data_IF_316148036825
#
_entry.id   IF_316148036825
#
_cell.length_a   1.000
_cell.length_b   1.000
_cell.length_c   1.000
_cell.angle_alpha   90.00
_cell.angle_beta   90.00
_cell.angle_gamma   90.00
#
_symmetry.space_group_name_H-M   'P 1'
#
loop_
_entity.id
_entity.type
_entity.pdbx_description
1 polymer ?
#
# COMPACT_ATOMS: atom_id res chain seq x y z
N UNK A 1 25.03 -13.86 -7.86
CA UNK A 1 25.00 -12.07 -7.87
C UNK A 1 25.16 -11.46 -7.65
N UNK A 2 25.64 -10.07 -8.49
CA UNK A 2 26.55 -9.39 -8.07
C UNK A 2 26.10 -8.08 -8.32
N UNK A 3 25.37 -7.37 -6.83
CA UNK A 3 24.46 -6.29 -6.91
C UNK A 3 24.70 -4.81 -7.55
N UNK A 4 26.01 -4.38 -7.17
CA UNK A 4 26.73 -3.25 -8.03
C UNK A 4 27.31 -3.20 -9.28
N UNK A 5 27.30 -4.19 -10.02
CA UNK A 5 27.54 -4.50 -11.29
C UNK A 5 26.04 -4.61 -12.37
N UNK A 6 25.01 -5.24 -11.55
CA UNK A 6 23.73 -4.84 -11.79
C UNK A 6 23.23 -3.66 -11.81
N UNK A 7 23.27 -2.61 -11.08
CA UNK A 7 22.98 -1.16 -10.83
C UNK A 7 23.83 -0.72 -11.18
N UNK A 8 24.91 -0.65 -11.94
CA UNK A 8 25.65 0.37 -12.31
C UNK A 8 25.32 -0.22 -14.32
N UNK A 9 24.99 -0.97 -14.91
CA UNK A 9 24.11 -1.56 -15.96
C UNK A 9 22.80 -0.77 -15.80
N UNK A 10 21.88 -0.50 -14.78
CA UNK A 10 20.75 -0.19 -14.64
C UNK A 10 20.60 1.32 -14.95
N UNK A 11 21.63 1.66 -13.64
CA UNK A 11 21.81 3.16 -13.80
C UNK A 11 22.29 4.02 -15.67
N UNK A 12 22.96 2.97 -16.39
CA UNK A 12 23.42 3.39 -17.68
C UNK A 12 22.05 3.79 -18.43
N UNK A 13 21.45 3.12 -18.19
CA UNK A 13 19.82 2.70 -18.92
C UNK A 13 18.80 3.79 -18.74
N UNK A 14 18.83 3.87 -17.20
CA UNK A 14 17.66 4.62 -16.52
C UNK A 14 18.29 5.73 -15.90
N UNK A 15 18.53 6.86 -16.68
CA UNK A 15 19.72 8.38 -16.14
C UNK A 15 18.63 8.81 -15.03
N UNK A 16 18.72 9.33 -13.97
CA UNK A 16 17.95 9.93 -13.52
C UNK A 16 16.73 9.95 -12.54
N UNK A 17 15.90 8.17 -12.62
CA UNK A 17 15.57 7.35 -12.05
C UNK A 17 15.49 7.35 -10.69
N UNK A 18 15.95 7.85 -10.00
CA UNK A 18 16.43 7.44 -8.30
C UNK A 18 15.77 6.98 -7.70
N UNK A 19 14.01 6.91 -7.53
CA UNK A 19 13.50 6.09 -6.63
C UNK A 19 13.23 4.82 -6.97
N UNK A 20 13.25 5.02 -8.64
CA UNK A 20 13.59 3.42 -8.88
C UNK A 20 14.79 2.62 -8.95
N UNK A 21 15.62 3.44 -8.97
CA UNK A 21 17.09 2.62 -8.75
C UNK A 21 17.21 2.40 -7.58
N UNK A 22 16.53 3.11 -6.65
CA UNK A 22 16.97 3.00 -4.79
C UNK A 22 16.17 1.76 -4.64
N UNK A 23 14.70 1.44 -5.07
CA UNK A 23 13.88 0.05 -4.72
C UNK A 23 14.19 -1.05 -5.58
N UNK A 24 14.89 -1.05 -6.68
CA UNK A 24 15.75 -2.27 -7.29
C UNK A 24 17.04 -2.40 -6.33
N UNK A 25 17.47 -1.41 -5.75
CA UNK A 25 18.70 -1.97 -5.20
C UNK A 25 18.57 -2.79 -3.89
N UNK A 26 17.20 -1.87 -3.14
CA UNK A 26 16.64 -2.62 -1.95
C UNK A 26 16.48 -4.16 -1.65
N UNK A 27 16.15 -4.45 -2.85
CA UNK A 27 15.38 -5.70 -3.66
C UNK A 27 16.47 -6.45 -3.61
N UNK A 28 17.38 -6.15 -4.94
CA UNK A 28 18.51 -6.88 -5.00
C UNK A 28 19.13 -7.44 -3.62
N UNK A 29 19.89 -6.43 -2.83
CA UNK A 29 20.44 -6.56 -1.44
C UNK A 29 20.04 -7.86 -0.88
N UNK A 30 18.74 -7.51 -0.71
CA UNK A 30 17.47 -8.70 0.15
C UNK A 30 17.65 -10.01 0.15
N UNK A 31 17.65 -9.91 -1.43
CA UNK A 31 17.00 -11.40 -2.26
C UNK A 31 18.55 -12.25 -2.40
N UNK A 32 19.50 -11.30 -2.36
CA UNK A 32 20.99 -11.88 -3.09
C UNK A 32 21.37 -13.41 -2.85
N UNK A 33 21.29 -13.90 -1.32
CA UNK A 33 21.58 -14.91 -0.76
C UNK A 33 20.76 -16.05 -1.27
N UNK A 34 19.18 -16.30 -1.34
CA UNK A 34 18.47 -17.10 -2.07
C UNK A 34 18.64 -16.84 -3.51
N UNK A 35 19.09 -15.96 -4.21
CA UNK A 35 19.48 -16.32 -5.80
C UNK A 35 20.03 -17.21 -6.02
N UNK A 36 21.46 -16.91 -4.94
CA UNK A 36 22.54 -17.64 -5.15
C UNK A 36 22.26 -19.19 -4.97
N UNK A 37 21.34 -19.31 -4.40
CA UNK A 37 20.99 -20.83 -3.96
C UNK A 37 20.32 -21.60 -5.24
N UNK A 38 19.87 -20.28 -6.15
CA UNK A 38 19.05 -21.24 -7.41
C UNK A 38 20.16 -20.92 -9.01
N UNK A 39 20.66 -21.89 -9.40
CA UNK A 39 21.38 -21.59 -10.38
C UNK A 39 20.34 -21.37 -11.84
N UNK A 40 19.51 -21.87 -11.75
CA UNK A 40 18.49 -22.17 -12.56
C UNK A 40 18.00 -20.46 -13.05
N UNK A 41 18.03 -19.87 -12.08
CA UNK A 41 17.47 -18.56 -12.31
C UNK A 41 18.52 -17.75 -12.79
N UNK A 42 19.68 -17.69 -12.43
CA UNK A 42 21.12 -17.22 -13.62
C UNK A 42 20.64 -17.40 -14.74
N UNK A 43 20.60 -18.78 -15.35
CA UNK A 43 20.38 -19.69 -16.68
C UNK A 43 19.21 -18.81 -17.31
N UNK A 44 18.08 -18.08 -16.74
CA UNK A 44 16.85 -17.99 -17.16
C UNK A 44 16.80 -16.32 -17.01
N UNK A 45 18.22 -15.70 -16.15
CA UNK A 45 18.23 -14.30 -16.31
C UNK A 45 17.17 -13.71 -15.76
N UNK A 46 16.25 -14.28 -14.26
CA UNK A 46 15.60 -13.81 -13.68
C UNK A 46 15.66 -12.23 -13.06
N UNK A 47 16.85 -12.02 -12.65
CA UNK A 47 17.14 -10.68 -12.20
C UNK A 47 17.21 -9.85 -13.18
N UNK A 48 17.59 -9.59 -14.56
CA UNK A 48 17.66 -8.61 -15.87
C UNK A 48 16.10 -8.67 -15.97
N UNK A 49 15.31 -9.74 -15.96
CA UNK A 49 14.14 -9.07 -16.40
C UNK A 49 12.95 -8.98 -15.60
N UNK A 50 13.09 -9.41 -14.03
CA UNK A 50 12.25 -8.72 -13.05
C UNK A 50 12.61 -7.48 -12.58
N UNK A 51 13.80 -6.49 -12.97
CA UNK A 51 13.84 -5.05 -12.75
C UNK A 51 13.60 -4.32 -14.01
N UNK A 52 13.24 -5.00 -15.05
CA UNK A 52 12.82 -3.94 -16.09
C UNK A 52 10.85 -4.48 -16.60
N UNK A 53 10.56 -3.17 -16.50
CA UNK A 53 8.84 -3.60 -16.54
C UNK A 53 8.57 -3.92 -18.14
N UNK A 54 7.76 -5.05 -18.00
CA UNK A 54 7.19 -5.41 -19.41
C UNK A 54 6.61 -4.99 -20.42
N UNK A 55 6.23 -3.75 -19.94
CA UNK A 55 5.43 -2.52 -20.86
C UNK A 55 5.26 -1.43 -20.08
N UNK A 56 5.73 0.06 -20.82
CA UNK A 56 5.47 1.18 -20.46
C UNK A 56 4.65 2.15 -21.33
N UNK A 57 3.41 2.43 -20.90
CA UNK A 57 2.10 3.32 -22.26
C UNK A 57 2.61 4.96 -21.55
N UNK A 58 2.88 5.73 -22.55
CA UNK A 58 2.94 6.94 -21.90
C UNK A 58 2.30 7.67 -23.15
N UNK A 59 1.27 8.73 -22.81
CA UNK A 59 0.23 9.24 -23.51
C UNK A 59 -0.19 10.65 -23.30
N UNK A 60 -0.39 11.48 -24.37
CA UNK A 60 -1.07 13.21 -23.64
C UNK A 60 -2.38 12.72 -23.69
N UNK A 61 -2.73 14.00 -22.80
CA UNK A 61 -4.00 14.39 -22.00
C UNK A 61 -4.78 15.58 -22.23
N UNK A 62 -5.34 15.89 -23.04
CA UNK A 62 -5.36 17.12 -23.39
C UNK A 62 -7.11 16.82 -22.89
N UNK A 63 -7.56 18.42 -22.16
CA UNK A 63 -9.15 18.21 -21.66
C UNK A 63 -8.81 19.88 -21.49
N UNK A 64 -10.26 19.98 -21.03
CA UNK A 64 -10.61 21.79 -21.17
C UNK A 64 -11.35 22.15 -19.68
N UNK A 65 -10.39 23.48 -18.97
CA UNK A 65 -11.25 23.84 -17.62
C UNK A 65 -12.53 24.48 -17.75
N UNK A 66 -12.64 24.85 -16.84
CA UNK A 66 -14.48 25.59 -16.41
C UNK A 66 -14.46 26.71 -16.97
N UNK A 67 -12.80 27.41 -17.58
CA UNK A 67 -12.75 28.31 -18.12
C UNK A 67 -12.33 28.47 -19.78
N UNK A 68 -12.99 27.24 -20.00
CA UNK A 68 -12.75 26.64 -21.99
C UNK A 68 -11.46 26.76 -22.01
N UNK A 69 -10.46 26.94 -21.41
CA UNK A 69 -9.08 27.38 -21.34
C UNK A 69 -8.90 25.13 -22.29
N UNK A 70 -7.75 25.31 -22.78
CA UNK A 70 -7.23 23.65 -23.11
C UNK A 70 -5.80 23.45 -21.92
N UNK A 71 -5.98 22.51 -21.41
CA UNK A 71 -5.11 21.92 -20.54
C UNK A 71 -4.14 20.91 -20.89
N UNK A 72 -3.12 20.16 -20.80
CA UNK A 72 -2.30 18.73 -20.96
C UNK A 72 -1.65 18.36 -20.00
N UNK A 73 -1.89 17.22 -19.95
CA UNK A 73 -1.06 16.35 -18.86
C UNK A 73 -0.46 15.51 -19.73
N UNK A 74 0.47 14.12 -18.69
CA UNK A 74 1.18 13.22 -19.48
C UNK A 74 0.03 11.90 -18.47
N UNK A 75 0.02 11.34 -19.22
CA UNK A 75 -0.68 10.01 -18.69
C UNK A 75 0.58 8.57 -18.81
N UNK A 76 0.63 7.90 -18.01
CA UNK A 76 1.49 6.36 -17.63
C UNK A 76 0.45 5.58 -17.18
N UNK A 77 1.16 4.14 -18.44
CA UNK A 77 0.80 2.78 -17.23
C UNK A 77 2.25 2.34 -17.28
N UNK A 78 2.52 1.63 -16.14
CA UNK A 78 3.43 0.60 -15.84
C UNK A 78 3.02 -0.74 -15.90
N UNK A 79 3.16 -1.28 -16.73
CA UNK A 79 2.97 -3.20 -16.99
C UNK A 79 4.16 -3.66 -15.87
N UNK A 80 4.47 -3.67 -14.92
CA UNK A 80 5.50 -4.33 -14.69
C UNK A 80 6.09 -5.57 -14.45
N UNK A 81 4.78 -6.57 -14.06
CA UNK A 81 5.14 -8.08 -14.08
C UNK A 81 4.28 -8.63 -14.30
N UNK A 82 4.10 -9.53 -15.18
CA UNK A 82 2.17 -10.10 -15.66
C UNK A 82 2.32 -11.79 -15.16
N UNK A 83 3.90 -12.35 -14.56
CA UNK A 83 4.02 -13.68 -14.76
C UNK A 83 3.20 -14.35 -13.50
N UNK A 84 2.25 -13.68 -12.54
CA UNK A 84 1.31 -14.08 -11.43
C UNK A 84 -0.07 -14.18 -11.54
N UNK A 85 -0.35 -12.77 -12.62
CA UNK A 85 -1.71 -12.81 -12.60
C UNK A 85 -1.66 -11.57 -13.41
N UNK A 86 -2.96 -10.58 -14.13
CA UNK A 86 -3.28 -9.55 -14.32
C UNK A 86 -2.40 -8.53 -14.05
N UNK A 87 -2.08 -7.53 -14.29
CA UNK A 87 -1.37 -6.50 -13.85
C UNK A 87 -2.36 -5.69 -13.21
N UNK A 88 -2.20 -5.02 -11.59
CA UNK A 88 -2.34 -5.08 -10.40
C UNK A 88 -2.03 -3.59 -10.18
N UNK A 89 -2.60 -2.36 -9.95
CA UNK A 89 -1.86 -1.55 -9.23
C UNK A 89 -2.56 0.23 -9.22
N UNK A 90 -2.68 0.82 -8.23
CA UNK A 90 -3.47 2.56 -8.99
C UNK A 90 -2.82 2.79 -9.29
N UNK A 91 -4.00 4.33 -10.00
CA UNK A 91 -3.56 5.12 -11.07
C UNK A 91 -3.23 6.28 -9.54
N UNK A 92 -2.42 7.43 -9.51
CA UNK A 92 -1.93 8.42 -9.00
C UNK A 92 -1.89 9.85 -10.01
N UNK A 93 -2.93 10.75 -9.57
CA UNK A 93 -3.04 12.05 -9.82
C UNK A 93 -2.64 12.95 -8.72
N UNK A 94 -0.95 13.19 -9.23
CA UNK A 94 -0.86 14.35 -8.36
C UNK A 94 0.68 14.77 -9.36
N UNK A 95 0.69 16.46 -9.09
CA UNK A 95 1.60 17.26 -10.06
C UNK A 95 2.99 16.45 -9.88
N UNK A 96 3.78 15.45 -8.59
CA UNK A 96 4.58 15.00 -8.58
C UNK A 96 5.41 13.67 -9.92
N UNK A 97 3.88 13.65 -9.87
CA UNK A 97 4.01 12.14 -11.16
C UNK A 97 5.08 11.80 -12.15
N UNK A 98 5.36 11.06 -11.60
CA UNK A 98 6.77 10.86 -13.17
C UNK A 98 7.23 9.15 -13.30
N UNK A 99 7.98 8.96 -14.37
CA UNK A 99 8.07 7.89 -14.81
C UNK A 99 8.99 7.27 -13.65
N UNK A 100 10.10 7.75 -12.98
CA UNK A 100 10.66 6.77 -12.22
C UNK A 100 9.60 6.57 -10.58
N UNK A 101 9.19 7.24 -10.28
CA UNK A 101 7.93 7.56 -9.39
C UNK A 101 7.18 5.92 -9.48
N UNK A 102 6.46 5.88 -10.82
CA UNK A 102 5.78 4.92 -11.46
C UNK A 102 6.30 3.96 -11.54
N UNK A 103 7.29 3.58 -12.19
CA UNK A 103 8.10 2.25 -11.99
C UNK A 103 8.63 1.57 -10.89
N UNK A 104 9.12 2.46 -10.12
CA UNK A 104 9.16 2.16 -8.72
C UNK A 104 8.21 1.79 -8.00
N UNK A 105 7.09 2.61 -7.81
CA UNK A 105 5.24 1.91 -7.33
C UNK A 105 5.11 0.61 -8.17
N UNK A 106 5.29 0.57 -9.40
CA UNK A 106 4.80 -0.81 -10.17
C UNK A 106 5.93 -2.28 -9.80
N UNK A 107 7.39 -1.86 -9.48
CA UNK A 107 8.06 -2.96 -9.38
C UNK A 107 8.02 -3.56 -7.69
N UNK A 108 7.52 -2.29 -6.63
CA UNK A 108 6.79 -2.67 -5.30
C UNK A 108 5.73 -3.31 -5.37
N UNK A 109 4.86 -3.49 -6.08
CA UNK A 109 3.53 -3.77 -6.22
C UNK A 109 3.72 -5.05 -6.84
N UNK A 110 4.59 -5.20 -7.51
CA UNK A 110 4.55 -6.82 -8.35
C UNK A 110 4.96 -7.53 -6.92
N UNK A 111 6.21 -7.41 -6.05
CA UNK A 111 6.37 -8.03 -4.76
C UNK A 111 5.13 -8.25 -3.67
N UNK A 112 4.69 -6.78 -3.76
CA UNK A 112 3.35 -6.85 -2.37
C UNK A 112 2.35 -7.76 -2.83
N UNK A 113 1.65 -8.07 -4.24
CA UNK A 113 0.76 -8.78 -4.94
C UNK A 113 1.10 -9.99 -5.18
N UNK A 114 2.27 -10.69 -5.04
CA UNK A 114 3.13 -11.50 -4.61
C UNK A 114 3.05 -12.59 -3.43
N UNK A 115 2.76 -11.45 -2.21
CA UNK A 115 2.72 -11.91 -1.07
C UNK A 115 0.79 -12.36 -0.77
N UNK A 116 0.00 -11.81 -1.32
CA UNK A 116 -1.79 -12.31 -1.27
C UNK A 116 -1.81 -13.29 -1.68
N UNK A 117 -1.85 -14.13 -2.17
CA UNK A 117 -2.09 -15.91 -2.31
C UNK A 117 -2.80 -15.25 -3.98
N UNK A 118 -3.20 -14.48 -3.66
CA UNK A 118 -4.16 -13.82 -5.58
C UNK A 118 -3.55 -13.84 -6.41
N UNK A 119 -4.10 -14.23 -7.60
CA UNK A 119 -3.53 -13.61 -8.70
C UNK A 119 -3.61 -12.80 -9.36
N UNK A 120 -2.58 -12.04 -8.99
CA UNK A 120 -2.08 -10.38 -9.76
C UNK A 120 -0.54 -10.24 -9.89
N UNK A 121 -0.77 -9.59 -10.76
CA UNK A 121 0.55 -9.19 -11.25
C UNK A 121 0.87 -7.74 -10.91
N UNK A 122 2.16 -6.93 -11.33
CA UNK A 122 2.36 -5.75 -10.80
C UNK A 122 2.41 -4.68 -12.01
N UNK A 123 1.85 -3.69 -11.35
CA UNK A 123 1.25 -2.56 -12.13
C UNK A 123 1.22 -0.98 -11.59
N UNK A 124 1.16 -0.40 -12.21
CA UNK A 124 1.35 1.43 -11.68
C UNK A 124 1.00 2.09 -13.02
N UNK A 125 0.23 3.21 -12.52
CA UNK A 125 -0.17 4.22 -13.81
C UNK A 125 -0.42 5.70 -12.94
N UNK A 126 -0.84 6.65 -13.49
CA UNK A 126 -0.89 7.86 -13.09
C UNK A 126 -0.91 9.43 -14.26
N UNK A 127 -0.96 10.23 -13.39
CA UNK A 127 -1.03 11.72 -14.30
C UNK A 127 -0.04 12.57 -13.30
N UNK A 128 0.83 13.53 -14.30
CA UNK A 128 1.02 14.66 -13.30
C UNK A 128 -0.36 16.08 -12.92
N UNK A 129 -1.14 15.66 -13.47
CA UNK A 129 -2.51 16.38 -13.51
C UNK A 129 -3.05 16.09 -11.84
N UNK A 130 -3.30 17.18 -11.05
CA UNK A 130 -3.79 17.70 -9.94
C UNK A 130 -5.16 17.34 -9.71
N UNK A 131 -6.12 16.29 -9.25
CA UNK A 131 -7.24 17.14 -8.50
C UNK A 131 -7.48 18.09 -7.85
N UNK A 132 -7.06 18.57 -6.80
CA UNK A 132 -7.01 19.66 -5.78
C UNK A 132 -7.47 20.58 -6.58
N UNK A 133 -8.25 21.52 -5.70
CA UNK A 133 -9.22 22.73 -6.22
C UNK A 133 -9.24 22.84 -7.81
N UNK A 134 -9.63 21.65 -8.62
CA UNK A 134 -10.79 21.23 -9.57
C UNK A 134 -12.22 21.06 -9.44
N UNK A 135 -12.73 21.51 -10.37
CA UNK A 135 -14.09 21.04 -10.29
C UNK A 135 -14.55 19.63 -10.53
N UNK A 136 -15.82 19.04 -10.10
CA UNK A 136 -15.93 18.05 -10.41
C UNK A 136 -15.95 17.36 -12.31
N UNK A 137 -16.86 18.61 -12.91
CA UNK A 137 -16.95 18.58 -14.07
C UNK A 137 -15.35 18.83 -14.80
N UNK A 138 -14.33 19.51 -14.15
CA UNK A 138 -13.06 19.11 -14.87
C UNK A 138 -12.28 18.07 -14.48
N UNK A 139 -12.58 17.30 -13.39
CA UNK A 139 -12.19 16.18 -12.98
C UNK A 139 -12.58 14.87 -13.94
N UNK A 140 -13.92 15.12 -14.18
CA UNK A 140 -14.67 14.37 -14.99
C UNK A 140 -14.13 14.45 -16.49
N UNK A 141 -13.69 15.62 -16.83
CA UNK A 141 -13.41 15.94 -18.12
C UNK A 141 -11.83 15.28 -18.38
N UNK A 142 -11.29 14.76 -17.63
CA UNK A 142 -9.75 14.88 -16.99
C UNK A 142 -9.71 12.96 -17.32
N UNK A 143 -10.62 12.74 -16.29
CA UNK A 143 -10.89 11.54 -15.80
C UNK A 143 -11.00 10.48 -17.63
N UNK A 144 -12.26 11.47 -17.84
CA UNK A 144 -12.87 10.58 -19.20
C UNK A 144 -11.50 10.98 -20.49
N UNK A 145 -10.57 12.18 -20.74
CA UNK A 145 -9.48 12.04 -21.91
C UNK A 145 -8.76 11.02 -21.28
N UNK A 146 -8.21 10.88 -20.37
CA UNK A 146 -7.12 10.14 -19.64
C UNK A 146 -7.89 8.91 -19.70
N UNK A 147 -9.07 8.13 -20.00
CA UNK A 147 -9.06 6.91 -20.26
C UNK A 147 -9.76 6.18 -21.82
N UNK A 148 -9.80 7.91 -22.52
CA UNK A 148 -10.03 7.55 -23.60
C UNK A 148 -8.64 7.00 -24.59
N UNK A 149 -7.35 7.20 -23.83
CA UNK A 149 -6.29 6.63 -24.52
C UNK A 149 -5.36 5.04 -23.76
N UNK A 150 -5.96 5.28 -22.40
CA UNK A 150 -5.89 4.17 -21.86
C UNK A 150 -6.67 2.85 -21.91
N UNK A 151 -7.48 2.52 -22.54
CA UNK A 151 -8.84 2.02 -22.63
C UNK A 151 -8.32 0.50 -23.61
N UNK A 152 -7.15 0.71 -24.29
CA UNK A 152 -7.06 0.30 -25.31
C UNK A 152 -5.80 -0.82 -24.78
N UNK A 153 -5.21 -0.83 -23.23
CA UNK A 153 -4.34 -1.11 -22.57
C UNK A 153 -4.41 -2.06 -21.39
N UNK A 154 -5.76 -2.14 -21.18
CA UNK A 154 -6.79 -2.26 -19.94
C UNK A 154 -7.03 -3.20 -20.38
N UNK A 155 -7.82 -4.04 -19.12
CA UNK A 155 -8.92 -5.22 -19.18
C UNK A 155 -8.68 -6.54 -18.06
N UNK A 156 -10.40 -6.88 -17.71
CA UNK A 156 -10.30 -7.55 -16.88
C UNK A 156 -9.20 -8.84 -16.32
N UNK A 157 -8.64 -8.96 -17.49
CA UNK A 157 -7.72 -10.68 -17.57
C UNK A 157 -6.33 -10.02 -17.75
N UNK A 158 -6.17 -8.57 -18.41
CA UNK A 158 -5.16 -8.35 -18.81
C UNK A 158 -4.27 -7.33 -17.73
N UNK A 159 -4.95 -6.41 -17.51
CA UNK A 159 -4.47 -5.31 -16.63
C UNK A 159 -5.91 -4.23 -15.78
N UNK A 160 -5.99 -4.80 -14.12
CA UNK A 160 -6.87 -3.98 -13.43
C UNK A 160 -6.38 -2.91 -12.87
N UNK A 161 -6.37 -1.31 -13.01
CA UNK A 161 -5.57 -0.32 -12.27
C UNK A 161 -7.12 -0.18 -10.85
N UNK A 162 -6.53 0.78 -9.93
CA UNK A 162 -7.00 0.83 -8.55
C UNK A 162 -7.25 2.30 -8.45
N UNK A 163 -7.91 2.95 -7.63
CA UNK A 163 -7.27 4.23 -6.86
C UNK A 163 -5.97 4.34 -6.22
N UNK A 164 -5.38 5.65 -5.95
CA UNK A 164 -4.08 5.40 -5.19
C UNK A 164 -4.26 7.25 -4.67
N UNK A 165 -3.14 8.10 -4.63
CA UNK A 165 -2.88 9.20 -4.12
C UNK A 165 -3.73 10.45 -5.29
N UNK A 166 -4.70 11.15 -4.81
CA UNK A 166 -5.69 11.80 -5.74
C UNK A 166 -6.60 11.16 -7.00
N UNK A 167 -6.68 9.44 -6.63
CA UNK A 167 -7.60 8.79 -7.25
C UNK A 167 -8.82 8.07 -6.47
N UNK A 168 -9.56 8.35 -5.89
CA UNK A 168 -10.37 8.27 -5.08
C UNK A 168 -11.75 7.55 -5.65
N UNK A 169 -13.60 7.21 -4.97
CA UNK A 169 -13.94 6.52 -5.28
C UNK A 169 -14.99 7.79 -6.68
N UNK A 170 -15.01 8.93 -6.50
CA UNK A 170 -14.69 9.76 -7.35
C UNK A 170 -14.32 9.35 -8.97
N UNK A 171 -12.85 9.20 -8.95
CA UNK A 171 -12.15 9.52 -10.20
C UNK A 171 -12.27 8.52 -10.57
N UNK A 172 -12.72 6.76 -9.49
CA UNK A 172 -12.61 5.47 -10.31
C UNK A 172 -14.06 5.34 -11.06
N UNK A 173 -15.16 6.08 -10.61
CA UNK A 173 -16.55 6.63 -10.75
C UNK A 173 -16.35 6.79 -12.73
N UNK A 174 -15.62 7.80 -12.63
CA UNK A 174 -15.54 8.58 -13.87
C UNK A 174 -14.62 8.14 -14.82
N UNK A 175 -13.80 6.79 -14.19
CA UNK A 175 -12.96 6.30 -15.42
C UNK A 175 -13.87 5.08 -15.54
N UNK A 176 -14.83 4.54 -14.54
CA UNK A 176 -15.31 3.24 -14.95
C UNK A 176 -16.40 3.36 -16.54
N UNK A 177 -17.24 4.85 -16.05
CA UNK A 177 -18.30 4.88 -16.37
C UNK A 177 -17.63 5.28 -18.12
N UNK A 178 -16.19 5.35 -18.40
CA UNK A 178 -15.86 5.84 -20.05
C UNK A 178 -15.15 5.13 -20.18
N UNK A 179 -14.86 4.17 -19.37
CA UNK A 179 -14.26 2.71 -19.86
C UNK A 179 -15.21 1.75 -20.60
N UNK A 180 -16.54 1.83 -19.78
CA UNK A 180 -17.61 0.70 -20.03
C UNK A 180 -18.76 2.06 -21.38
N UNK A 181 -18.48 3.22 -21.46
CA UNK A 181 -18.83 3.62 -22.92
C UNK A 181 -17.96 3.47 -24.04
N UNK A 182 -16.83 3.11 -23.60
CA UNK A 182 -15.85 3.16 -25.22
C UNK A 182 -15.61 1.51 -25.45
N UNK A 183 -16.31 0.87 -24.45
CA UNK A 183 -15.82 -1.13 -24.56
C UNK A 183 -17.06 -1.64 -24.82
N UNK A 184 -18.75 -0.86 -24.35
CA UNK A 184 -19.48 -1.32 -24.13
C UNK A 184 -20.09 -2.52 -23.69
N UNK A 185 -19.35 -2.71 -22.85
CA UNK A 185 -19.17 -4.26 -21.80
C UNK A 185 -19.12 -3.70 -20.35
N UNK A 186 -19.87 -4.08 -19.76
CA UNK A 186 -20.02 -4.49 -18.13
C UNK A 186 -18.92 -5.31 -17.98
N UNK A 187 -17.50 -5.31 -17.52
CA UNK A 187 -16.62 -6.01 -16.81
C UNK A 187 -16.20 -5.72 -15.46
N UNK A 188 -15.47 -6.37 -14.98
CA UNK A 188 -14.73 -6.41 -13.75
C UNK A 188 -13.79 -5.32 -13.79
N UNK A 189 -13.70 -4.56 -14.26
CA UNK A 189 -12.71 -3.24 -14.56
C UNK A 189 -12.24 -2.35 -13.69
N UNK A 190 -11.25 -1.80 -12.79
CA UNK A 190 -11.13 -1.00 -11.80
C UNK A 190 -11.45 -1.87 -10.50
N UNK A 191 -10.80 -1.18 -9.65
CA UNK A 191 -11.52 -1.81 -8.05
C UNK A 191 -11.58 -0.31 -7.06
N UNK A 192 -11.89 -0.79 -6.02
CA UNK A 192 -12.64 0.73 -5.44
C UNK A 192 -13.86 1.10 -6.22
N UNK A 193 -14.47 0.34 -6.64
CA UNK A 193 -15.57 0.74 -7.37
C UNK A 193 -16.84 0.87 -6.19
N UNK A 194 -17.90 1.72 -6.24
CA UNK A 194 -19.23 1.84 -5.78
C UNK A 194 -19.99 0.57 -5.21
N UNK A 195 -20.72 0.42 -4.05
CA UNK A 195 -21.50 -1.26 -4.34
C UNK A 195 -22.49 -1.28 -5.35
N UNK A 196 -23.18 -0.54 -6.00
CA UNK A 196 -24.46 -0.83 -6.98
C UNK A 196 -23.75 -1.01 -8.09
N UNK A 197 -22.45 -0.88 -8.34
CA UNK A 197 -21.91 -1.15 -10.01
C UNK A 197 -20.56 -1.90 -9.53
N UNK A 198 -20.32 -3.25 -8.94
CA UNK A 198 -19.71 -4.25 -8.46
C UNK A 198 -18.80 -3.99 -8.11
N UNK A 199 -18.67 -3.14 -7.01
CA UNK A 199 -17.37 -3.06 -5.84
C UNK A 199 -17.63 -3.43 -4.68
N UNK A 200 -16.76 -4.26 -3.68
CA UNK A 200 -16.39 -4.70 -2.81
C UNK A 200 -16.86 -4.06 -1.11
N UNK A 201 -17.28 -4.95 -0.44
CA UNK A 201 -17.28 -4.42 0.74
C UNK A 201 -16.13 -4.25 1.37
N UNK A 202 -16.38 -3.40 2.93
CA UNK A 202 -15.08 -3.51 3.80
C UNK A 202 -13.83 -2.59 3.04
N UNK A 203 -13.59 -1.96 2.25
CA UNK A 203 -12.79 -1.06 0.93
C UNK A 203 -12.16 -0.04 1.64
N UNK A 204 -12.78 0.76 2.93
CA UNK A 204 -12.36 1.93 3.38
C UNK A 204 -11.41 1.12 4.80
N UNK A 205 -11.90 0.33 5.10
CA UNK A 205 -11.39 -0.60 6.57
C UNK A 205 -9.96 -1.28 6.02
N UNK A 206 -10.07 -1.87 4.73
CA UNK A 206 -8.94 -2.99 4.20
C UNK A 206 -7.59 -3.17 5.00
N UNK A 207 -6.86 -1.86 4.16
CA UNK A 207 -5.61 -1.79 5.10
C UNK A 207 -5.70 -1.46 6.50
N UNK A 208 -5.96 -0.88 7.16
CA UNK A 208 -5.93 -1.05 8.60
C UNK A 208 -6.63 -2.05 9.09
N UNK A 209 -7.63 -2.81 8.37
CA UNK A 209 -8.16 -4.62 9.11
C UNK A 209 -6.86 -5.53 9.19
N UNK A 210 -6.35 -5.48 7.90
CA UNK A 210 -5.60 -6.24 7.43
C UNK A 210 -4.06 -6.22 8.18
N UNK A 211 -3.84 -4.68 8.60
CA UNK A 211 -2.41 -4.60 9.22
C UNK A 211 -2.39 -4.92 10.92
N UNK A 212 -3.98 -4.62 11.27
CA UNK A 212 -3.93 -5.84 13.08
C UNK A 212 -4.19 -7.21 12.52
N UNK A 213 -4.65 -7.98 11.91
CA UNK A 213 -4.73 -9.11 11.71
C UNK A 213 -2.77 -9.71 11.53
N UNK A 214 -2.33 -9.12 10.66
CA UNK A 214 -0.66 -8.83 10.25
C UNK A 214 -0.47 -8.93 11.81
N UNK A 215 -0.49 -7.90 12.79
CA UNK A 215 -0.01 -7.84 14.00
C UNK A 215 -0.40 -8.41 14.73
N UNK A 216 -1.41 -9.12 15.14
CA UNK A 216 -2.12 -10.22 15.71
C UNK A 216 -1.40 -11.05 15.35
N UNK A 217 -1.11 -11.80 14.21
CA UNK A 217 -0.24 -13.03 14.30
C UNK A 217 1.07 -13.07 14.37
N UNK A 218 1.55 -11.53 13.83
CA UNK A 218 3.23 -11.75 14.53
C UNK A 218 3.05 -11.66 16.02
N UNK A 219 2.33 -10.61 16.80
CA UNK A 219 2.57 -11.11 18.17
C UNK A 219 2.01 -12.66 18.79
N UNK A 220 1.40 -13.21 18.22
CA UNK A 220 1.18 -14.84 18.80
C UNK A 220 2.39 -15.19 18.48
N UNK A 221 2.45 -15.61 16.86
CA UNK A 221 4.04 -16.12 16.93
C UNK A 221 5.04 -15.53 18.00
N UNK A 222 5.20 -14.94 18.93
CA UNK A 222 6.10 -14.92 19.73
C UNK A 222 5.72 -15.05 21.22
N UNK A 223 4.48 -15.57 20.99
CA UNK A 223 3.97 -15.74 22.72
C UNK A 223 3.14 -14.42 23.21
N UNK A 224 2.99 -13.60 22.48
CA UNK A 224 2.42 -12.15 23.31
C UNK A 224 0.92 -12.45 22.30
N UNK A 225 -0.08 -11.29 23.52
CA UNK A 225 -1.03 -11.32 23.30
C UNK A 225 -1.67 -9.38 22.75
N UNK A 226 -2.38 -9.32 21.70
CA UNK A 226 -2.60 -7.90 21.35
C UNK A 226 -3.60 -7.43 22.75
N UNK A 227 -4.62 -8.37 23.13
CA UNK A 227 -5.65 -7.89 24.00
C UNK A 227 -4.58 -6.93 25.52
N UNK A 228 -5.77 -6.09 25.70
CA UNK A 228 -5.21 -4.89 26.93
C UNK A 228 -3.63 -4.43 26.75
N UNK A 229 -3.05 -4.81 25.20
CA UNK A 229 -1.78 -3.76 25.49
C UNK A 229 -2.27 -2.22 24.42
N UNK A 230 -1.61 -0.99 24.40
CA UNK A 230 -1.78 0.17 24.36
C UNK A 230 -1.33 0.29 22.59
N UNK A 231 -2.15 1.05 22.24
CA UNK A 231 -1.48 1.38 20.80
C UNK A 231 -0.96 2.81 20.19
N UNK A 232 -0.37 3.15 19.76
CA UNK A 232 0.05 4.62 19.49
C UNK A 232 -0.06 4.54 18.00
N UNK A 233 -0.85 5.37 16.93
CA UNK A 233 -0.90 4.98 16.03
C UNK A 233 -0.90 6.49 15.07
N UNK A 234 0.07 7.09 14.09
CA UNK A 234 -0.37 8.44 13.28
C UNK A 234 -1.66 8.49 12.40
N UNK A 235 -1.77 9.77 11.59
CA UNK A 235 -3.18 9.63 11.21
C UNK A 235 -3.98 9.48 12.07
N UNK A 236 -5.70 10.12 10.91
CA UNK A 236 -7.17 9.89 11.05
C UNK A 236 -7.67 9.84 9.74
N UNK A 237 -6.63 9.46 8.86
CA UNK A 237 -7.79 8.68 7.58
C UNK A 237 -8.45 7.44 7.63
N UNK A 238 -9.01 6.64 6.40
CA UNK A 238 -9.47 5.97 6.42
C UNK A 238 -8.72 4.68 6.84
N UNK A 239 -7.09 4.86 6.76
CA UNK A 239 -6.08 3.40 7.44
C UNK A 239 -5.89 3.82 9.10
N UNK A 240 -6.11 5.06 9.33
CA UNK A 240 -5.79 5.04 11.07
C UNK A 240 -7.24 4.45 11.63
N UNK A 241 -8.42 4.98 11.05
CA UNK A 241 -9.77 4.42 11.63
C UNK A 241 -9.91 2.97 11.18
N UNK A 242 -9.74 2.42 10.14
CA UNK A 242 -9.51 0.76 10.43
C UNK A 242 -8.70 0.51 11.30
N UNK A 243 -7.66 0.92 10.98
CA UNK A 243 -6.20 -0.13 12.40
C UNK A 243 -6.72 0.13 13.82
N UNK A 244 -7.39 1.79 14.46
CA UNK A 244 -7.91 1.74 15.22
C UNK A 244 -9.28 0.90 15.86
N UNK A 245 -10.22 0.79 14.77
CA UNK A 245 -11.65 0.16 14.79
C UNK A 245 -11.18 -1.21 15.00
N UNK A 246 -10.16 -2.12 14.22
CA UNK A 246 -9.50 -3.25 14.29
C UNK A 246 -8.91 -3.69 15.61
N UNK A 247 -8.11 -3.01 16.06
CA UNK A 247 -7.10 -2.63 17.43
C UNK A 247 -8.55 -3.08 18.38
N UNK A 248 -9.19 -2.02 18.65
CA UNK A 248 -10.64 -1.92 19.86
C UNK A 248 -11.59 -3.33 19.57
N UNK A 249 -11.94 -3.94 18.50
CA UNK A 249 -11.92 -5.30 18.44
C UNK A 249 -11.50 -6.46 18.99
N UNK A 250 -9.98 -6.03 19.05
CA UNK A 250 -9.09 -7.05 19.19
C UNK A 250 -8.52 -6.93 21.06
N UNK A 251 -9.18 -6.10 21.44
CA UNK A 251 -9.76 -6.14 22.75
C UNK A 251 -8.03 -4.63 23.06
N UNK A 252 -7.55 -4.39 21.88
CA UNK A 252 -6.34 -3.51 22.49
C UNK A 252 -7.17 -1.85 23.24
N UNK A 253 -5.91 -1.29 23.26
CA UNK A 253 -5.92 0.06 23.54
C UNK A 253 -5.70 1.27 22.53
N UNK A 254 -6.26 1.90 21.67
CA UNK A 254 -5.52 3.04 20.70
C UNK A 254 -5.45 4.31 21.64
N UNK A 255 -4.65 4.71 21.85
CA UNK A 255 -4.13 5.97 22.67
C UNK A 255 -3.63 7.04 22.11
N UNK A 256 -3.59 7.32 20.59
CA UNK A 256 -3.12 8.20 19.74
C UNK A 256 -3.63 8.38 18.84
N UNK A 257 -4.02 9.50 17.95
CA UNK A 257 -4.23 9.72 16.59
C UNK A 257 -3.47 11.17 16.42
N UNK A 258 -3.03 11.50 15.07
CA UNK A 258 -2.41 13.11 14.77
C UNK A 258 -2.60 13.13 13.13
N UNK A 259 -2.60 14.33 13.03
CA UNK A 259 -2.79 15.35 11.61
C UNK A 259 -1.99 16.10 11.89
N UNK A 260 -1.64 16.92 10.41
CA UNK A 260 -0.76 17.78 9.85
C UNK A 260 -0.33 18.99 11.31
N UNK A 261 -1.64 18.92 12.19
CA UNK A 261 -1.43 20.13 12.93
C UNK A 261 -0.67 19.54 14.31
N UNK A 262 -0.73 18.60 14.59
CA UNK A 262 0.12 17.64 15.19
C UNK A 262 -0.77 16.25 15.48
N UNK A 263 -0.66 15.75 17.53
CA UNK A 263 -1.46 14.47 17.68
C UNK A 263 -2.18 14.43 18.92
N UNK A 264 -2.90 14.00 19.31
CA UNK A 264 -4.06 13.24 20.12
C UNK A 264 -3.35 12.28 20.86
N UNK A 265 -2.95 12.54 22.86
CA UNK A 265 -3.09 11.41 23.57
C UNK A 265 -4.17 11.23 24.34
N UNK A 266 -4.88 10.42 24.24
CA UNK A 266 -6.18 9.89 25.20
C UNK A 266 -5.54 8.59 26.21
N UNK A 267 -5.57 8.96 27.37
CA UNK A 267 -5.27 7.66 28.10
C UNK A 267 -6.63 7.00 28.24
N UNK A 268 -7.82 7.48 27.77
CA UNK A 268 -8.68 6.54 28.37
C UNK A 268 -9.22 5.74 27.06
N UNK A 269 -8.33 5.76 26.34
CA UNK A 269 -8.49 4.89 25.01
C UNK A 269 -9.61 6.13 23.72
N UNK A 270 -9.14 5.58 22.69
CA UNK A 270 -9.94 6.07 21.31
C UNK A 270 -10.61 5.08 20.84
N UNK A 271 -12.21 4.69 21.16
CA UNK A 271 -13.05 3.77 21.24
C UNK A 271 -14.44 3.85 20.98
N UNK A 272 -15.09 3.21 20.31
CA UNK A 272 -16.51 3.50 19.75
C UNK A 272 -17.13 4.80 19.39
N UNK A 273 -17.98 5.93 20.22
CA UNK A 273 -18.05 7.25 19.29
C UNK A 273 -17.13 8.08 19.20
N UNK A 274 -15.66 7.66 20.03
CA UNK A 274 -13.96 8.67 19.28
C UNK A 274 -13.75 8.06 18.01
N UNK A 275 -14.14 7.05 17.89
CA UNK A 275 -13.57 6.37 16.21
C UNK A 275 -14.47 6.69 15.52
N UNK A 276 -15.33 6.82 15.27
CA UNK A 276 -16.77 7.94 14.57
C UNK A 276 -16.40 8.98 14.19
N UNK A 277 -16.06 9.72 15.56
CA UNK A 277 -15.81 11.09 15.12
C UNK A 277 -14.49 11.39 14.49
N UNK A 278 -13.42 10.39 14.51
CA UNK A 278 -12.45 10.40 13.43
C UNK A 278 -12.55 10.24 12.32
N UNK A 279 -13.79 9.71 11.88
CA UNK A 279 -14.24 9.94 10.19
C UNK A 279 -15.10 11.52 10.23
N UNK A 280 -15.86 12.12 11.55
CA UNK A 280 -15.89 13.30 11.27
C UNK A 280 -15.19 14.03 11.19
N UNK A 281 -14.24 14.27 11.71
CA UNK A 281 -12.77 14.98 11.60
C UNK A 281 -12.34 14.75 10.35
N UNK A 282 -12.34 13.80 9.52
CA UNK A 282 -11.53 13.05 8.14
C UNK A 282 -12.77 14.34 7.00
N UNK A 283 -14.25 13.70 7.37
CA UNK A 283 -14.54 14.50 6.30
C UNK A 283 -14.95 15.59 6.49
N UNK A 284 -14.63 16.56 7.65
CA UNK A 284 -14.88 18.19 7.66
C UNK A 284 -13.85 19.11 6.45
N UNK A 285 -13.04 18.27 5.86
CA UNK A 285 -11.75 18.77 5.19
C UNK A 285 -10.65 19.61 5.60
N UNK A 286 -10.76 19.65 7.02
CA UNK A 286 -9.54 20.51 7.22
C UNK A 286 -8.53 20.41 7.96
N UNK A 287 -8.26 18.77 7.71
CA UNK A 287 -7.17 18.23 8.06
C UNK A 287 -6.75 18.26 9.50
N UNK A 288 -7.35 19.09 10.44
CA UNK A 288 -6.70 18.43 11.87
C UNK A 288 -7.32 17.98 13.16
N UNK A 289 -6.37 17.33 13.72
CA UNK A 289 -7.12 16.97 15.07
C UNK A 289 -7.48 17.93 16.42
N UNK A 290 -7.24 19.09 16.32
CA UNK A 290 -7.08 19.60 17.42
C UNK A 290 -8.57 19.64 18.15
N UNK A 291 -9.30 19.43 17.09
CA UNK A 291 -10.96 19.76 17.51
C UNK A 291 -11.29 18.31 18.40
N UNK A 292 -10.23 17.19 18.41
CA UNK A 292 -11.28 16.35 19.00
C UNK A 292 -11.06 16.56 21.00
N UNK A 293 -9.54 17.09 21.00
CA UNK A 293 -9.27 17.51 22.45
C UNK A 293 -10.72 18.43 22.97
N UNK A 294 -11.14 18.88 21.82
CA UNK A 294 -11.95 20.22 22.65
C UNK A 294 -13.68 19.33 22.84
N UNK A 295 -13.87 18.35 21.91
CA UNK A 295 -14.62 17.48 22.43
C UNK A 295 -14.74 16.19 23.47
N UNK A 296 -13.60 15.53 23.84
CA UNK A 296 -12.67 14.95 24.53
C UNK A 296 -11.94 15.69 25.58
N UNK A 297 -12.29 16.51 26.62
CA UNK A 297 -11.58 17.29 27.50
C UNK A 297 -10.33 16.11 28.29
N UNK A 298 -10.50 14.95 28.81
CA UNK A 298 -9.88 13.91 29.07
C UNK A 298 -8.54 13.36 28.19
N UNK A 299 -8.64 14.08 27.23
CA UNK A 299 -7.38 13.88 25.89
C UNK A 299 -6.62 15.17 26.17
N UNK A 300 -5.55 15.48 25.04
CA UNK A 300 -4.48 16.13 25.08
C UNK A 300 -4.28 16.45 23.77
N UNK A 301 -4.31 17.29 23.05
CA UNK A 301 -3.52 17.86 22.04
C UNK A 301 -1.95 17.86 22.26
N UNK A 302 -1.08 17.90 21.01
CA UNK A 302 0.54 17.71 21.05
C UNK A 302 0.58 18.89 19.68
N UNK A 303 0.45 19.90 19.69
CA UNK A 303 0.86 21.24 18.82
C UNK A 303 1.98 20.95 17.95
N UNK A 304 2.30 20.48 16.40
CA UNK A 304 2.92 20.35 16.05
C UNK A 304 3.98 19.74 16.11
N UNK A 305 3.39 18.08 17.24
CA UNK A 305 4.49 17.08 17.34
C UNK A 305 3.94 15.59 16.92
N UNK A 306 4.91 14.71 16.72
CA UNK A 306 4.31 13.27 16.42
C UNK A 306 4.37 12.20 17.60
N UNK A 307 3.57 11.27 17.47
CA UNK A 307 3.12 10.50 18.75
C UNK A 307 4.70 9.47 19.06
N UNK A 308 5.54 9.55 18.42
CA UNK A 308 6.18 8.77 18.49
C UNK A 308 6.95 8.80 19.83
N UNK A 309 7.18 9.98 20.73
CA UNK A 309 7.35 9.98 22.18
C UNK A 309 6.43 9.72 23.16
N UNK A 310 5.38 8.79 22.58
CA UNK A 310 3.93 8.26 23.88
C UNK A 310 4.87 6.66 23.94
N UNK A 311 5.02 6.94 25.13
CA UNK A 311 4.75 5.29 25.72
C UNK A 311 3.38 4.76 25.09
N UNK A 312 3.78 3.51 24.54
CA UNK A 312 2.96 2.41 24.09
C UNK A 312 3.68 0.64 23.77
N UNK A 313 2.77 -0.20 23.91
CA UNK A 313 3.33 -1.07 23.42
C UNK A 313 3.36 -1.45 21.76
N UNK A 314 2.49 -0.85 21.36
CA UNK A 314 2.57 -0.82 19.52
C UNK A 314 2.25 0.23 18.99
N UNK A 315 3.30 0.20 17.73
CA UNK A 315 3.53 1.35 17.43
C UNK A 315 2.88 1.44 15.96
N UNK A 316 2.31 2.17 14.93
CA UNK A 316 1.39 1.87 13.87
C UNK A 316 1.60 3.17 13.33
N UNK A 317 2.49 3.26 12.29
CA UNK A 317 2.70 4.48 11.17
C UNK A 317 1.32 4.37 10.05
N UNK A 318 0.41 5.11 10.16
CA UNK A 318 -0.76 5.22 9.86
C UNK A 318 -0.90 6.85 8.72
N UNK A 319 -0.08 7.56 8.70
CA UNK A 319 -0.54 8.79 8.03
C UNK A 319 0.07 8.70 6.84
N UNK A 320 1.46 8.38 6.45
CA UNK A 320 2.11 9.20 5.53
C UNK A 320 3.37 8.28 5.45
N UNK A 321 4.27 8.96 3.89
CA UNK A 321 5.52 8.06 3.49
C UNK A 321 6.46 8.73 4.34
N UNK A 322 7.25 8.26 5.04
CA UNK A 322 8.71 8.53 5.39
C UNK A 322 8.24 9.41 6.51
N UNK A 323 7.43 9.15 7.60
CA UNK A 323 6.95 9.68 8.50
C UNK A 323 7.31 9.78 9.76
N UNK A 324 8.14 8.40 9.95
CA UNK A 324 9.29 8.05 10.94
C UNK A 324 10.32 8.16 11.00
N UNK A 325 11.28 9.17 11.20
CA UNK A 325 12.60 8.70 11.22
C UNK A 325 13.44 8.15 12.00
N UNK A 326 14.51 8.21 11.88
CA UNK A 326 15.88 7.50 12.92
C UNK A 326 15.54 7.93 14.28
N UNK A 327 15.42 9.66 14.37
CA UNK A 327 15.18 10.04 15.96
C UNK A 327 13.85 9.43 16.48
N UNK A 328 12.67 9.51 15.81
CA UNK A 328 11.40 9.07 15.93
C UNK A 328 11.87 7.13 16.67
N UNK A 329 12.25 6.63 15.65
CA UNK A 329 12.92 5.02 16.09
C UNK A 329 13.52 5.45 17.28
N UNK A 330 14.47 5.67 17.71
CA UNK A 330 15.33 5.82 18.80
C UNK A 330 14.07 6.31 19.70
N UNK A 331 13.42 7.27 20.04
CA UNK A 331 12.38 7.60 20.81
C UNK A 331 11.65 6.09 21.27
N UNK A 332 10.81 5.83 19.96
CA UNK A 332 10.14 4.11 19.86
C UNK A 332 10.94 3.35 20.85
N UNK A 333 12.26 2.67 20.46
CA UNK A 333 13.23 2.19 20.93
C UNK A 333 13.30 2.18 22.63
N UNK A 334 13.23 3.31 22.90
CA UNK A 334 13.38 3.90 24.30
C UNK A 334 11.80 3.34 25.38
N UNK A 335 10.80 3.44 24.95
CA UNK A 335 9.49 2.91 25.18
C UNK A 335 9.65 1.42 25.45
N UNK A 336 10.40 0.76 25.17
CA UNK A 336 10.78 -0.52 25.07
C UNK A 336 9.46 -0.93 24.10
N UNK A 337 8.88 -1.06 22.93
CA UNK A 337 7.59 -1.47 22.21
C UNK A 337 7.99 -3.20 22.37
N UNK A 338 6.62 -3.85 22.31
CA UNK A 338 6.61 -5.01 21.60
C UNK A 338 6.66 -5.46 20.25
N UNK A 339 5.89 -4.17 19.39
CA UNK A 339 6.55 -4.20 18.13
C UNK A 339 5.95 -3.24 17.30
N UNK A 340 6.42 -2.71 16.14
CA UNK A 340 6.28 -1.89 15.55
C UNK A 340 6.13 -2.05 13.66
N UNK A 341 4.57 -1.88 13.01
CA UNK A 341 4.40 -2.36 12.03
C UNK A 341 3.81 -1.31 11.42
N UNK A 342 4.57 -1.23 9.89
CA UNK A 342 3.80 -0.06 9.01
C UNK A 342 2.72 0.07 8.63
N UNK A 343 2.12 0.56 8.67
CA UNK A 343 0.30 0.63 7.88
C UNK A 343 0.11 1.32 6.45
N UNK A 344 0.95 2.86 6.87
CA UNK A 344 1.34 3.39 5.63
C UNK A 344 2.65 2.78 4.55
N UNK A 345 2.22 3.33 3.36
CA UNK A 345 3.62 2.64 2.69
C UNK A 345 4.39 3.63 2.90
N UNK A 346 5.58 3.00 3.16
CA UNK A 346 7.18 3.30 3.32
C UNK A 346 6.71 4.41 4.43
N UNK A 347 6.13 3.77 5.69
CA UNK A 347 5.90 4.70 7.09
C UNK A 347 6.51 4.99 7.74
N UNK A 348 8.13 4.21 7.68
CA UNK A 348 9.52 4.86 8.46
C UNK A 348 10.56 4.75 7.34
N UNK A 349 11.51 5.60 7.68
CA UNK A 349 12.67 6.12 6.69
C UNK A 349 13.63 4.59 6.86
N UNK A 350 14.48 4.42 5.56
CA UNK A 350 15.50 3.42 5.74
C UNK A 350 16.01 3.33 6.83
N UNK A 351 17.06 4.63 7.53
CA UNK A 351 17.37 4.82 8.94
C UNK A 351 16.79 4.04 10.11
N UNK A 352 15.48 4.25 9.89
CA UNK A 352 14.32 3.97 11.15
C UNK A 352 14.43 2.44 11.12
N UNK A 353 13.99 2.05 9.90
CA UNK A 353 13.57 0.66 9.74
C UNK A 353 14.84 -0.09 9.91
N UNK A 354 16.52 0.21 9.68
CA UNK A 354 17.58 -0.13 9.86
C UNK A 354 17.61 -0.23 11.64
N UNK A 355 17.47 1.34 12.34
CA UNK A 355 18.03 0.96 14.03
C UNK A 355 16.62 -0.01 14.55
N UNK A 356 15.46 -0.33 13.68
CA UNK A 356 14.04 -1.80 14.59
C UNK A 356 14.86 -2.74 14.32
N UNK A 357 15.46 -3.26 12.98
CA UNK A 357 15.90 -4.23 12.44
C UNK A 357 17.44 -5.12 13.20
N UNK A 358 18.27 -3.79 13.55
CA UNK A 358 19.84 -3.76 14.38
C UNK A 358 19.02 -3.98 15.55
N UNK A 359 18.18 -3.36 16.13
CA UNK A 359 17.74 -3.59 17.77
C UNK A 359 17.11 -4.97 17.68
N UNK A 360 16.87 -6.51 16.56
CA UNK A 360 16.08 -6.88 16.92
C UNK A 360 14.55 -6.85 17.35
N UNK A 361 14.01 -5.50 16.95
CA UNK A 361 12.60 -5.33 17.43
C UNK A 361 11.69 -5.75 16.34
N UNK A 362 10.57 -6.60 17.11
CA UNK A 362 9.51 -6.85 15.68
C UNK A 362 9.14 -5.83 15.27
N UNK A 363 9.52 -5.69 14.09
CA UNK A 363 9.04 -5.00 12.91
C UNK A 363 8.78 -5.60 11.93
N UNK A 364 7.64 -4.88 11.05
CA UNK A 364 7.40 -5.36 10.16
C UNK A 364 6.87 -4.19 8.95
N UNK A 365 7.21 -4.61 7.89
CA UNK A 365 7.17 -3.52 6.52
C UNK A 365 5.57 -3.26 6.06
N UNK A 366 5.59 -2.31 5.61
CA UNK A 366 4.87 -1.90 4.96
C UNK A 366 4.33 -2.55 3.66
N UNK A 367 4.74 -3.36 2.84
CA UNK A 367 4.27 -4.42 1.77
C UNK A 367 3.67 -5.35 2.03
N UNK A 368 4.21 -5.84 3.14
CA UNK A 368 3.36 -7.09 4.09
C UNK A 368 2.04 -6.52 4.75
N UNK A 369 2.48 -5.56 5.98
CA UNK A 369 1.73 -5.11 6.68
C UNK A 369 0.11 -4.59 5.98
N UNK A 370 0.19 -3.70 5.31
CA UNK A 370 -1.14 -3.01 4.37
C UNK A 370 -1.46 -3.72 3.17
N UNK A 371 -1.03 -5.18 2.83
CA UNK A 371 -1.39 -5.62 1.89
C UNK A 371 -3.11 -5.79 2.05
N UNK A 372 -3.59 -5.47 3.07
CA UNK A 372 -5.08 -5.57 3.01
C UNK A 372 -6.08 -4.60 2.05
N UNK A 373 -5.49 -3.72 1.84
CA UNK A 373 -6.09 -2.49 0.72
C UNK A 373 -6.26 -3.11 -0.86
N UNK A 374 -5.00 -4.25 -1.28
CA UNK A 374 -4.48 -4.61 -2.58
C UNK A 374 -5.36 -6.59 -2.40
N UNK A 375 -5.43 -6.89 -1.26
CA UNK A 375 -6.22 -8.08 -0.91
C UNK A 375 -7.75 -7.80 -1.25
N UNK A 376 -8.15 -6.87 -0.51
CA UNK A 376 -9.75 -6.49 -1.10
C UNK A 376 -9.65 -6.08 -2.57
N UNK A 377 -9.26 -5.37 -2.82
CA UNK A 377 -9.08 -5.23 -4.44
C UNK A 377 -8.84 -6.27 -5.60
N UNK A 378 -8.63 -7.53 -5.07
CA UNK A 378 -8.36 -8.84 -5.86
C UNK A 378 -9.40 -9.28 -5.12
N UNK A 379 -10.26 -9.59 -4.35
CA UNK A 379 -11.49 -9.98 -3.83
C UNK A 379 -12.58 -9.30 -4.66
N UNK A 380 -12.51 -8.16 -4.93
CA UNK A 380 -13.36 -7.23 -5.46
C UNK A 380 -13.11 -7.57 -7.03
N UNK A 381 -12.01 -7.97 -7.58
CA UNK A 381 -11.91 -9.06 -8.90
C UNK A 381 -12.31 -10.67 -8.97
N UNK A 382 -12.06 -11.10 -7.85
CA UNK A 382 -13.27 -12.40 -7.65
C UNK A 382 -14.35 -12.37 -7.85
N UNK A 383 -15.14 -11.27 -7.07
CA UNK A 383 -16.62 -11.29 -7.20
C UNK A 383 -17.05 -10.78 -8.10
N UNK A 384 -16.38 -10.10 -9.13
CA UNK A 384 -16.43 -9.58 -10.58
C UNK A 384 -16.31 -10.30 -11.33
N UNK A 385 -15.05 -11.50 -11.26
CA UNK A 385 -15.45 -12.80 -12.05
C UNK A 385 -16.84 -13.82 -12.00
N UNK A 386 -17.34 -13.63 -10.66
CA UNK A 386 -18.33 -14.67 -10.42
C UNK A 386 -19.65 -14.15 -11.07
N UNK A 387 -19.66 -12.87 -10.42
CA UNK A 387 -20.74 -11.59 -10.62
C UNK A 387 -21.95 -12.03 -9.66
N UNK A 388 -20.90 -12.30 -8.48
CA UNK A 388 -21.31 -12.48 -7.29
C UNK A 388 -20.99 -10.98 -6.33
N UNK A 389 -21.68 -11.13 -4.94
CA UNK A 389 -21.59 -10.08 -4.34
C UNK A 389 -21.22 -10.40 -2.83
N UNK A 390 -20.12 -10.94 -1.81
CA UNK A 390 -20.13 -11.58 -0.81
C UNK A 390 -20.24 -10.45 0.96
N UNK A 391 -21.07 -11.33 1.77
CA UNK A 391 -21.08 -10.75 2.85
C UNK A 391 -20.06 -9.75 3.45
N UNK A 392 -20.10 -8.94 4.21
CA UNK A 392 -19.03 -8.46 4.83
C UNK A 392 -18.19 -9.50 5.77
N UNK A 393 -18.89 -10.58 6.12
CA UNK A 393 -18.60 -11.49 7.19
C UNK A 393 -17.41 -12.37 6.29
N UNK A 394 -17.85 -12.66 5.07
CA UNK A 394 -17.16 -13.54 4.08
C UNK A 394 -15.61 -12.58 3.38
N UNK A 395 -15.93 -11.66 2.99
CA UNK A 395 -14.85 -10.78 2.51
C UNK A 395 -13.98 -10.56 4.27
N UNK A 396 -14.57 -9.98 5.17
CA UNK A 396 -13.35 -10.40 6.60
C UNK A 396 -12.69 -11.37 6.83
N UNK A 397 -13.22 -12.38 6.45
CA UNK A 397 -12.97 -14.09 6.60
C UNK A 397 -11.68 -14.21 5.32
N UNK A 398 -12.17 -13.89 4.26
CA UNK A 398 -11.02 -14.20 2.99
C UNK A 398 -9.58 -13.52 3.71
N UNK A 399 -10.10 -11.61 3.57
CA UNK A 399 -8.88 -11.06 3.92
C UNK A 399 -8.16 -11.87 5.56
N UNK A 400 -8.64 -12.15 6.31
CA UNK A 400 -7.69 -12.28 7.81
C UNK A 400 -7.14 -13.72 6.98
N UNK A 401 -7.78 -14.57 6.30
CA UNK A 401 -6.94 -15.58 5.81
C UNK A 401 -5.81 -15.43 5.12
N UNK A 402 -5.84 -14.37 3.98
CA UNK A 402 -4.68 -13.56 3.17
C UNK A 402 -4.06 -13.20 4.08
N UNK A 403 -4.48 -11.98 4.95
CA UNK A 403 -2.88 -11.76 5.85
C UNK A 403 -2.02 -12.60 6.47
N UNK A 404 -2.95 -13.50 7.23
CA UNK A 404 -2.46 -15.13 8.01
C UNK A 404 -1.25 -15.24 6.97
N UNK A 405 -1.54 -15.96 6.11
CA UNK A 405 -0.86 -16.55 4.63
C UNK A 405 0.27 -15.61 4.56
N UNK A 406 0.65 -14.25 4.55
CA UNK A 406 1.28 -13.00 3.74
C UNK A 406 2.26 -12.98 5.39
N UNK A 407 1.46 -12.97 6.53
CA UNK A 407 2.52 -13.28 7.74
C UNK A 407 3.40 -14.87 7.55
N UNK A 408 2.87 -16.05 7.91
CA UNK A 408 3.29 -17.07 7.15
C UNK A 408 5.10 -17.03 6.36
N UNK A 409 4.24 -16.82 5.21
CA UNK A 409 5.39 -16.09 3.89
C UNK A 409 6.42 -15.61 4.59
N UNK A 410 6.28 -14.48 5.39
CA UNK A 410 7.27 -13.60 5.65
C UNK A 410 8.12 -14.68 7.16
N UNK A 411 7.73 -15.07 7.91
CA UNK A 411 8.29 -15.94 8.80
C UNK A 411 9.17 -17.21 8.27
N UNK A 412 8.25 -17.89 7.28
CA UNK A 412 9.27 -18.59 6.22
C UNK A 412 10.15 -18.30 6.08
N UNK A 413 10.74 -17.16 5.23
CA UNK A 413 12.02 -16.59 4.89
C UNK A 413 12.56 -15.83 5.69
N UNK A 414 12.31 -15.21 6.25
CA UNK A 414 12.84 -14.04 7.41
C UNK A 414 13.24 -15.18 8.87
N UNK A 415 13.29 -15.77 9.10
CA UNK A 415 13.12 -17.00 10.35
C UNK A 415 14.67 -17.09 10.55
N UNK A 416 15.48 -16.52 11.55
CA UNK A 416 17.16 -16.88 11.29
C UNK A 416 16.92 -18.04 12.69
N UNK A 417 18.47 -17.97 12.72
CA UNK A 417 19.13 -19.67 13.56
C UNK A 417 19.12 -19.26 14.72
N UNK A 418 18.99 -17.63 15.38
CA UNK A 418 18.71 -17.45 17.00
C UNK A 418 17.39 -17.26 17.27
N UNK A 419 16.03 -17.57 16.40
CA UNK A 419 14.75 -17.42 16.62
C UNK A 419 14.23 -16.14 16.10
N UNK A 420 14.74 -15.13 15.63
CA UNK A 420 14.41 -13.89 15.31
C UNK A 420 13.83 -13.89 14.45
N UNK A 421 12.89 -13.45 13.53
CA UNK A 421 12.26 -13.00 12.53
C UNK A 421 12.13 -11.71 11.58
N UNK A 422 13.15 -11.58 10.49
CA UNK A 422 13.26 -10.46 9.90
C UNK A 422 12.00 -10.26 8.77
N UNK A 423 11.24 -9.47 9.18
CA UNK A 423 9.93 -9.72 8.19
C UNK A 423 10.43 -8.81 7.18
N UNK A 424 11.20 -7.54 6.81
CA UNK A 424 11.56 -6.98 5.64
C UNK A 424 12.28 -8.39 4.82
N UNK A 425 13.34 -8.94 5.02
CA UNK A 425 14.05 -10.26 4.42
C UNK A 425 12.91 -11.02 4.02
N UNK A 426 12.18 -11.30 5.15
CA UNK A 426 10.99 -12.43 4.81
C UNK A 426 10.06 -12.05 3.53
N UNK A 427 9.54 -10.67 4.18
CA UNK A 427 8.76 -10.33 2.91
C UNK A 427 9.17 -9.96 1.29
N UNK A 428 10.44 -9.61 1.68
CA UNK A 428 10.84 -9.50 0.36
C UNK A 428 11.54 -10.54 -0.67
N UNK A 429 11.67 -11.73 0.06
CA UNK A 429 12.03 -12.78 -0.30
C UNK A 429 10.90 -13.73 -0.88
N UNK A 430 9.73 -13.90 0.42
CA UNK A 430 8.82 -14.52 -0.43
C UNK A 430 8.28 -13.77 -1.75
N UNK A 431 8.18 -12.54 -1.80
CA UNK A 431 7.47 -11.87 -3.32
C UNK A 431 8.60 -12.33 -4.24
N UNK A 432 9.81 -11.91 -4.00
CA UNK A 432 11.04 -12.54 -4.98
C UNK A 432 10.54 -14.14 -5.70
N UNK A 433 10.76 -14.96 -4.57
CA UNK A 433 10.54 -16.19 -5.21
C UNK A 433 9.18 -17.25 -5.83
N UNK A 434 8.22 -16.57 -5.30
CA UNK A 434 6.95 -16.78 -5.92
C UNK A 434 6.83 -15.97 -7.39
N UNK A 435 6.92 -15.25 -8.08
CA UNK A 435 7.31 -14.10 -9.48
C UNK A 435 8.55 -15.19 -9.93
N UNK A 436 9.65 -15.03 -9.32
CA UNK A 436 11.10 -15.78 -10.08
C UNK A 436 10.66 -17.11 -10.83
N UNK A 437 9.68 -17.98 -9.83
CA UNK A 437 9.36 -18.99 -10.07
C UNK A 437 8.17 -19.40 -11.37
N UNK A 438 7.41 -18.20 -10.86
CA UNK A 438 6.26 -18.31 -12.59
C UNK A 438 7.09 -17.98 -13.17
N UNK A 439 7.93 -16.98 -13.44
CA UNK A 439 8.57 -16.62 -14.42
C UNK A 439 9.57 -17.66 -15.33
N UNK A 440 10.03 -18.92 -14.19
CA UNK A 440 11.14 -19.79 -14.71
C UNK A 440 10.07 -20.87 -15.43
N UNK A 441 8.60 -21.05 -14.77
CA UNK A 441 7.91 -21.84 -15.37
C UNK A 441 7.40 -21.48 -16.88
N UNK A 442 7.27 -20.04 -16.80
CA UNK A 442 6.59 -19.68 -17.89
C UNK A 442 7.40 -19.79 -19.30
N UNK A 443 8.62 -19.95 -18.94
CA UNK A 443 9.70 -19.47 -20.08
C UNK A 443 10.18 -18.45 -20.13
N UNK A 444 10.83 -17.82 -21.22
CA UNK A 444 11.49 -16.78 -21.88
C UNK A 444 10.03 -16.27 -23.05
N UNK A 445 9.27 -15.32 -22.41
CA UNK A 445 7.97 -14.66 -22.99
C UNK A 445 8.27 -12.97 -23.50
#
# INVERSE_FOLDING_TARGET
MEVEKIMQALEQKHPGESEYLQAVREVLISVKDVYNQHPEFENASIIERIVEPERIITFRVPWVDDQGKVQVNIGYRVQFNGAIGPYKGGLRFHASVNLSILKFLGFEQTFKNALTTLPMGGGKGGSDFSPRGKSDAEIMRFCQSFMNELYRHIGPDEDVPAGDIGVGGREIGYLFGQYRKLTHQFQGMLTGKGREWGGSILRPEATGYGALYFVHQMMETHGLDIKGKTVALSGFGNVAWGAAKKATELGAKVITLSGPDGYIYDPDGISGEKIEYMLELRNSGNDVCEPYAEKYPGSKFFKGQKPWGQKADIYLPCATQNELNGEDADKILACKPLCVAEVSNMGCTAEAAEKFTAAKQLFAPGKAVNAGGVATSGLEMSQNSLRLSWSPEEVDQKLHYIMSSIHEQCVKYGKQNDGYVDYVKGANIAGFMKVAKAMLDQGVI
#
